data_IF_674486566870
#
_entry.id   IF_674486566870
#
_cell.length_a   1.000
_cell.length_b   1.000
_cell.length_c   1.000
_cell.angle_alpha   90.00
_cell.angle_beta   90.00
_cell.angle_gamma   90.00
#
_symmetry.space_group_name_H-M   'P 1'
#
loop_
_entity.id
_entity.type
_entity.pdbx_description
1 polymer ?
#
# COMPACT_ATOMS: atom_id res chain seq x y z
N UNK A 1 42.69 -15.24 -51.80
CA UNK A 1 41.61 -14.54 -50.70
C UNK A 1 41.67 -12.98 -51.20
N UNK A 2 40.45 -12.85 -51.83
CA UNK A 2 40.58 -11.39 -52.50
C UNK A 2 39.69 -10.59 -51.00
N UNK A 3 39.88 -8.62 -51.20
CA UNK A 3 39.70 -8.52 -50.07
C UNK A 3 37.98 -8.10 -49.81
N UNK A 4 37.20 -8.78 -50.77
CA UNK A 4 35.93 -8.79 -50.38
C UNK A 4 35.27 -10.17 -49.20
N UNK A 5 36.26 -11.02 -48.48
CA UNK A 5 36.18 -11.94 -47.71
C UNK A 5 36.74 -11.30 -46.61
N UNK A 6 37.23 -10.15 -46.33
CA UNK A 6 37.93 -9.44 -44.87
C UNK A 6 36.78 -8.74 -44.77
N UNK A 7 36.17 -8.19 -45.80
CA UNK A 7 34.54 -6.80 -45.22
C UNK A 7 33.63 -7.59 -44.38
N UNK A 8 33.22 -9.48 -45.02
CA UNK A 8 32.21 -10.18 -44.36
C UNK A 8 32.45 -10.51 -43.08
N UNK A 9 33.53 -10.77 -42.83
CA UNK A 9 34.28 -11.21 -41.76
C UNK A 9 34.15 -10.58 -40.28
N UNK A 10 34.39 -9.33 -40.60
CA UNK A 10 34.89 -8.07 -40.06
C UNK A 10 32.86 -7.45 -39.55
N UNK A 11 32.42 -8.01 -40.42
CA UNK A 11 30.21 -7.25 -40.48
C UNK A 11 30.04 -7.95 -39.16
N UNK A 12 29.98 -9.76 -39.48
CA UNK A 12 29.82 -10.93 -38.67
C UNK A 12 30.60 -10.81 -37.38
N UNK A 13 31.77 -10.57 -37.14
CA UNK A 13 32.21 -9.99 -35.95
C UNK A 13 32.09 -8.65 -34.90
N UNK A 14 31.51 -7.67 -35.74
CA UNK A 14 31.38 -6.24 -34.81
C UNK A 14 29.32 -6.64 -34.70
N UNK A 15 28.72 -7.67 -35.55
CA UNK A 15 27.44 -7.81 -34.76
C UNK A 15 27.21 -8.91 -33.83
N UNK A 16 28.27 -9.81 -33.56
CA UNK A 16 28.29 -10.93 -32.24
C UNK A 16 28.88 -10.21 -31.37
N UNK A 17 30.08 -9.27 -31.11
CA UNK A 17 30.30 -8.45 -30.43
C UNK A 17 29.32 -7.86 -29.59
N UNK A 18 28.36 -7.74 -30.69
CA UNK A 18 27.17 -6.65 -29.88
C UNK A 18 26.26 -7.09 -29.70
N UNK A 19 25.58 -8.47 -29.36
CA UNK A 19 25.04 -9.45 -29.32
C UNK A 19 25.57 -9.88 -27.63
N UNK A 20 26.86 -10.63 -27.72
CA UNK A 20 27.58 -10.43 -25.94
C UNK A 20 27.47 -9.18 -25.72
N UNK A 21 27.31 -7.97 -25.69
CA UNK A 21 27.38 -6.91 -25.08
C UNK A 21 25.46 -6.66 -24.57
N UNK A 22 24.61 -7.22 -24.97
CA UNK A 22 23.24 -7.34 -25.07
C UNK A 22 22.72 -8.31 -23.77
N UNK A 23 23.51 -9.83 -23.97
CA UNK A 23 23.15 -10.64 -23.03
C UNK A 23 24.00 -9.81 -21.89
N UNK A 24 25.09 -9.50 -21.83
CA UNK A 24 26.08 -9.03 -20.96
C UNK A 24 25.07 -8.33 -19.64
N UNK A 25 24.68 -7.05 -20.78
CA UNK A 25 23.59 -6.09 -20.20
C UNK A 25 22.03 -6.99 -19.37
N UNK A 26 21.44 -7.86 -20.04
CA UNK A 26 20.49 -8.38 -19.67
C UNK A 26 20.84 -9.46 -18.64
N UNK A 27 22.17 -10.01 -18.33
CA UNK A 27 22.30 -10.58 -17.21
C UNK A 27 22.35 -9.51 -15.82
N UNK A 28 23.11 -8.26 -16.34
CA UNK A 28 23.23 -7.43 -15.26
C UNK A 28 21.91 -6.91 -14.55
N UNK A 29 21.42 -6.67 -15.52
CA UNK A 29 19.75 -6.16 -14.81
C UNK A 29 18.96 -7.53 -14.52
N UNK A 30 18.96 -8.17 -14.80
CA UNK A 30 18.35 -9.63 -14.25
C UNK A 30 19.10 -9.74 -13.14
N UNK A 31 20.57 -10.02 -12.47
CA UNK A 31 20.91 -10.03 -11.10
C UNK A 31 20.75 -8.60 -9.84
N UNK A 32 20.32 -7.53 -10.99
CA UNK A 32 20.05 -6.38 -10.44
C UNK A 32 18.94 -5.64 -10.06
N UNK A 33 17.75 -6.36 -10.89
CA UNK A 33 16.24 -5.70 -10.83
C UNK A 33 15.80 -5.21 -9.72
N UNK A 34 16.01 -6.23 -8.27
CA UNK A 34 15.21 -5.46 -7.53
C UNK A 34 15.91 -3.94 -7.06
N UNK A 35 17.32 -3.94 -7.06
CA UNK A 35 18.17 -2.76 -6.81
C UNK A 35 17.35 -1.50 -7.65
N UNK A 36 17.16 -1.92 -8.94
CA UNK A 36 17.05 -1.01 -10.04
C UNK A 36 15.74 -0.46 -9.50
N UNK A 37 14.79 -0.87 -9.35
CA UNK A 37 13.38 -1.00 -9.36
C UNK A 37 12.98 -0.36 -7.92
N UNK A 38 13.85 -0.47 -7.19
CA UNK A 38 14.03 0.18 -5.65
C UNK A 38 14.56 1.63 -5.74
N UNK A 39 15.63 1.76 -6.61
CA UNK A 39 16.38 3.56 -7.21
C UNK A 39 15.10 3.92 -7.94
N UNK A 40 14.23 3.15 -8.83
CA UNK A 40 13.60 4.19 -9.83
C UNK A 40 12.00 4.52 -9.09
N UNK A 41 11.75 3.48 -8.02
CA UNK A 41 10.72 4.00 -6.92
C UNK A 41 11.25 5.01 -6.01
N UNK A 42 12.23 4.92 -5.71
CA UNK A 42 12.66 6.32 -4.77
C UNK A 42 12.57 7.49 -5.46
N UNK A 43 13.13 7.19 -6.63
CA UNK A 43 13.47 8.46 -7.43
C UNK A 43 12.08 8.76 -8.08
N UNK A 44 11.40 8.09 -8.05
CA UNK A 44 9.56 8.92 -8.76
C UNK A 44 9.22 9.53 -7.42
N UNK A 45 9.07 8.74 -6.17
CA UNK A 45 8.60 9.50 -4.92
C UNK A 45 9.90 10.82 -4.62
N UNK A 46 10.64 10.93 -4.97
CA UNK A 46 11.63 12.17 -4.43
C UNK A 46 11.02 13.35 -5.76
N UNK A 47 11.21 12.43 -6.84
CA UNK A 47 10.53 13.75 -7.92
C UNK A 47 9.37 14.63 -7.95
N UNK A 48 8.54 13.60 -7.49
CA UNK A 48 7.29 14.06 -6.98
C UNK A 48 7.05 14.64 -5.92
N UNK A 49 7.94 14.73 -4.68
CA UNK A 49 8.39 15.50 -3.61
C UNK A 49 9.05 16.93 -3.99
N UNK A 50 10.17 16.91 -4.55
CA UNK A 50 10.67 18.01 -5.14
C UNK A 50 9.71 19.13 -5.94
N UNK A 51 8.93 18.46 -6.70
CA UNK A 51 7.79 19.57 -7.68
C UNK A 51 7.18 20.29 -6.66
N UNK A 52 7.06 19.80 -5.22
CA UNK A 52 6.72 20.61 -4.56
C UNK A 52 5.15 21.33 -4.84
N UNK A 53 4.23 20.28 -4.82
CA UNK A 53 2.85 20.83 -5.49
C UNK A 53 2.28 21.65 -4.55
N UNK A 54 1.04 22.53 -4.62
CA UNK A 54 0.57 23.57 -3.58
C UNK A 54 -0.62 22.31 -3.06
N UNK A 55 -0.42 22.36 -1.71
CA UNK A 55 -1.50 22.30 -0.47
C UNK A 55 -2.90 21.94 -1.16
N UNK A 56 -3.17 20.85 -1.18
CA UNK A 56 -5.00 20.83 -1.34
C UNK A 56 -5.52 21.33 0.03
N UNK A 57 -7.12 22.10 -0.12
CA UNK A 57 -8.24 22.22 1.11
C UNK A 57 -7.66 21.13 1.99
N UNK A 58 -7.71 20.03 2.33
CA UNK A 58 -7.54 19.29 3.74
C UNK A 58 -5.96 19.17 4.09
N UNK A 59 -5.06 19.58 3.21
CA UNK A 59 -3.81 19.73 3.82
C UNK A 59 -2.88 20.74 4.19
N UNK A 60 -4.19 22.38 3.84
CA UNK A 60 -3.84 23.54 4.05
C UNK A 60 -4.83 23.68 5.24
N UNK A 61 -5.80 23.22 5.72
CA UNK A 61 -6.34 22.83 6.80
C UNK A 61 -5.74 21.86 8.15
N UNK A 62 -5.04 21.36 7.46
CA UNK A 62 -4.25 20.61 8.49
C UNK A 62 -2.86 21.34 8.57
N UNK A 63 -2.41 21.85 7.63
CA UNK A 63 -1.25 22.74 8.20
C UNK A 63 -1.29 23.72 8.62
N UNK A 64 -2.33 24.15 8.88
CA UNK A 64 -2.74 25.54 10.19
C UNK A 64 -2.55 25.56 11.01
N UNK A 65 -3.37 23.54 11.41
CA UNK A 65 -3.32 22.91 12.80
C UNK A 65 -1.63 22.89 13.39
N UNK A 66 -0.89 22.24 12.19
CA UNK A 66 0.65 21.90 12.81
C UNK A 66 1.22 23.25 12.82
N UNK A 67 1.00 24.94 11.93
CA UNK A 67 1.86 26.04 12.46
C UNK A 67 1.15 26.49 14.00
N UNK A 68 -0.02 26.48 14.06
CA UNK A 68 -0.64 27.48 15.41
C UNK A 68 -0.81 26.33 16.26
N UNK A 69 -0.83 25.33 16.36
CA UNK A 69 -1.37 24.72 17.58
C UNK A 69 -0.14 24.41 18.29
N UNK A 70 -0.28 24.26 19.61
CA UNK A 70 0.91 23.72 20.48
C UNK A 70 0.76 22.12 20.65
N UNK A 71 1.91 21.74 20.72
CA UNK A 71 1.95 19.65 21.40
C UNK A 71 0.71 19.64 22.05
N UNK A 72 0.74 20.40 23.42
CA UNK A 72 -0.37 19.81 23.71
C UNK A 72 -1.91 20.18 23.17
N UNK A 73 -2.29 21.27 22.86
CA UNK A 73 -3.46 21.22 21.74
C UNK A 73 -3.79 20.85 20.51
N UNK A 74 -2.78 19.80 19.94
CA UNK A 74 -2.66 18.88 19.10
C UNK A 74 -3.40 17.80 19.70
N UNK A 75 -3.52 17.44 20.51
CA UNK A 75 -4.16 16.27 21.24
C UNK A 75 -6.17 16.74 21.62
N UNK A 76 -6.10 18.11 21.50
CA UNK A 76 -7.68 18.79 21.13
C UNK A 76 -8.18 18.87 19.80
N UNK A 77 -9.18 19.74 19.89
CA UNK A 77 -9.97 19.74 18.41
C UNK A 77 -8.99 20.46 17.65
N UNK A 78 -9.15 19.72 16.20
CA UNK A 78 -8.25 20.44 15.29
C UNK A 78 -9.40 21.03 14.30
N UNK A 79 -9.08 22.20 13.92
CA UNK A 79 -9.69 23.25 13.07
C UNK A 79 -10.20 22.28 11.75
N UNK A 80 -11.01 23.00 11.01
CA UNK A 80 -11.86 22.36 9.57
C UNK A 80 -11.96 20.85 9.62
N UNK A 81 -12.32 20.58 10.67
CA UNK A 81 -13.43 19.31 11.24
C UNK A 81 -12.09 18.33 10.84
N UNK A 82 -10.89 18.46 11.01
CA UNK A 82 -9.56 17.41 10.43
C UNK A 82 -9.29 16.18 11.26
N UNK A 83 -9.13 15.23 10.89
CA UNK A 83 -8.33 13.90 11.77
C UNK A 83 -7.11 13.59 11.65
N UNK A 84 -6.02 13.27 12.41
CA UNK A 84 -5.17 12.97 12.13
C UNK A 84 -4.13 12.14 13.14
N UNK A 85 -3.28 10.84 13.18
CA UNK A 85 -2.62 10.45 14.71
C UNK A 85 -1.99 11.16 15.04
N UNK A 86 -2.04 11.08 16.96
CA UNK A 86 -1.32 12.49 17.06
C UNK A 86 0.21 12.05 16.92
N UNK A 87 0.47 11.26 16.98
CA UNK A 87 2.38 10.47 16.83
C UNK A 87 2.78 11.69 15.40
N UNK A 88 1.49 10.96 14.36
CA UNK A 88 2.19 11.25 13.29
C UNK A 88 2.01 13.22 13.47
N UNK A 89 0.94 14.22 14.09
CA UNK A 89 0.77 15.55 14.16
C UNK A 89 2.41 16.12 14.93
N UNK A 90 2.47 15.18 15.79
CA UNK A 90 3.44 15.61 16.86
C UNK A 90 5.37 15.45 15.91
N UNK A 91 5.30 14.94 14.82
CA UNK A 91 6.97 14.95 13.84
C UNK A 91 6.47 15.14 12.84
N UNK A 92 5.33 16.09 12.23
CA UNK A 92 5.08 17.07 11.48
C UNK A 92 5.58 18.51 12.10
N UNK A 93 5.00 18.48 13.46
CA UNK A 93 5.22 20.05 14.02
C UNK A 93 6.72 19.96 14.34
N UNK A 94 7.64 18.82 14.84
CA UNK A 94 9.02 18.65 15.15
C UNK A 94 9.92 19.03 14.14
N UNK A 95 9.11 18.56 12.51
CA UNK A 95 9.76 19.16 11.26
C UNK A 95 9.91 20.34 11.16
N UNK A 96 8.64 20.79 11.27
CA UNK A 96 7.78 22.65 11.19
C UNK A 96 9.16 23.44 11.85
N UNK A 97 9.13 23.38 13.04
CA UNK A 97 9.90 23.84 14.55
C UNK A 97 11.33 23.76 13.91
N UNK A 98 11.71 22.69 13.00
CA UNK A 98 13.27 22.39 13.38
C UNK A 98 13.71 23.01 11.64
N UNK A 99 12.81 22.83 10.58
CA UNK A 99 13.76 23.55 9.43
C UNK A 99 12.71 24.61 8.95
N UNK A 100 11.72 24.74 9.13
CA UNK A 100 10.79 26.36 9.59
C UNK A 100 10.00 26.05 8.57
N UNK A 101 9.44 27.37 8.35
CA UNK A 101 7.78 27.54 7.73
C UNK A 101 8.15 27.92 5.93
N UNK A 102 8.34 26.51 5.53
CA UNK A 102 8.29 26.18 3.93
C UNK A 102 7.18 24.70 3.75
N UNK A 103 6.36 25.11 2.59
CA UNK A 103 5.62 24.01 2.66
C UNK A 103 5.69 22.68 2.00
N UNK A 104 7.16 22.15 1.47
CA UNK A 104 7.69 21.16 1.40
C UNK A 104 7.87 20.79 2.70
N UNK A 105 8.28 21.21 4.17
CA UNK A 105 8.64 20.45 5.46
C UNK A 105 7.98 19.80 5.89
N UNK A 106 6.88 20.15 5.45
CA UNK A 106 5.36 19.31 6.46
C UNK A 106 5.10 18.33 5.25
N UNK A 107 6.12 17.43 4.19
CA UNK A 107 5.47 17.01 3.83
C UNK A 107 7.39 15.89 3.46
N UNK A 108 8.10 15.91 4.17
CA UNK A 108 9.36 15.04 4.46
C UNK A 108 8.89 14.44 4.92
N UNK A 109 8.18 14.21 5.76
CA UNK A 109 7.89 12.83 6.94
C UNK A 109 6.87 11.91 6.06
N UNK A 110 5.87 12.22 5.52
CA UNK A 110 5.08 11.49 4.81
C UNK A 110 6.33 10.86 3.28
N UNK A 111 7.18 11.98 2.65
CA UNK A 111 8.00 11.14 2.10
C UNK A 111 8.77 10.20 2.52
N UNK A 112 9.60 10.27 3.95
CA UNK A 112 10.56 9.19 4.24
C UNK A 112 9.49 8.16 4.38
N UNK A 113 8.02 7.74 4.97
CA UNK A 113 7.73 6.98 5.18
C UNK A 113 7.16 5.87 3.72
N UNK A 114 7.15 6.65 2.62
CA UNK A 114 6.87 6.37 1.04
C UNK A 114 7.87 6.10 0.57
N UNK A 115 9.17 6.53 1.35
CA UNK A 115 10.73 5.58 1.24
C UNK A 115 11.04 4.64 1.74
N UNK A 116 10.63 4.45 2.65
CA UNK A 116 10.94 3.09 3.93
C UNK A 116 9.77 2.11 3.37
N UNK A 117 8.57 2.57 3.18
CA UNK A 117 7.19 1.49 2.37
C UNK A 117 7.81 0.75 1.35
N UNK A 118 8.89 1.37 0.27
CA UNK A 118 9.52 0.55 -0.67
C UNK A 118 10.21 -0.65 -0.16
N UNK A 119 11.20 -0.51 0.88
CA UNK A 119 11.96 -1.34 1.50
C UNK A 119 11.75 -2.40 2.54
N UNK A 120 10.59 -1.65 2.96
CA UNK A 120 9.26 -2.69 3.94
C UNK A 120 8.94 -3.99 2.84
N UNK A 121 8.35 -3.21 1.74
CA UNK A 121 7.65 -3.86 1.06
C UNK A 121 8.23 -5.62 0.30
N UNK A 122 9.63 -4.75 0.38
CA UNK A 122 10.24 -5.94 -0.60
C UNK A 122 10.71 -7.02 0.26
N UNK A 123 10.93 -6.55 1.66
CA UNK A 123 11.12 -7.46 2.58
C UNK A 123 10.06 -9.06 2.78
N UNK A 124 8.47 -7.73 3.09
CA UNK A 124 7.24 -8.75 3.35
C UNK A 124 7.30 -9.33 1.77
N UNK A 125 7.68 -9.26 0.76
CA UNK A 125 7.47 -9.68 -0.28
C UNK A 125 8.26 -11.13 -0.55
N UNK A 126 9.55 -10.68 -0.30
CA UNK A 126 10.56 -11.99 -0.15
C UNK A 126 10.24 -13.12 0.82
N UNK A 127 9.60 -12.81 1.84
CA UNK A 127 9.08 -13.87 3.12
C UNK A 127 7.67 -14.34 3.04
N UNK A 128 6.95 -13.77 1.82
CA UNK A 128 5.55 -14.37 1.38
C UNK A 128 5.59 -14.81 0.09
N UNK A 129 6.19 -14.45 -0.97
CA UNK A 129 5.67 -14.82 -2.56
C UNK A 129 6.99 -15.75 -2.82
N UNK A 130 6.45 -16.08 -4.07
CA UNK A 130 7.21 -17.22 -4.75
C UNK A 130 8.62 -16.12 -5.07
N UNK A 131 9.44 -16.32 -5.46
CA UNK A 131 10.73 -15.60 -5.95
C UNK A 131 10.71 -14.97 -7.34
N UNK A 132 9.73 -15.44 -7.90
CA UNK A 132 9.31 -14.83 -9.26
C UNK A 132 8.58 -13.93 -9.04
N UNK A 133 7.50 -13.74 -8.47
CA UNK A 133 6.80 -13.13 -7.36
C UNK A 133 7.23 -11.54 -7.17
N UNK A 134 8.37 -12.09 -6.36
CA UNK A 134 8.86 -10.30 -6.02
C UNK A 134 9.21 -9.27 -6.76
N UNK A 135 10.08 -9.42 -7.55
CA UNK A 135 9.85 -8.81 -8.68
C UNK A 135 8.65 -7.58 -8.80
N UNK A 136 7.86 -8.50 -9.38
CA UNK A 136 6.71 -8.34 -10.10
C UNK A 136 6.17 -7.71 -9.27
N UNK A 137 5.88 -7.49 -7.39
CA UNK A 137 5.32 -7.01 -6.87
C UNK A 137 5.80 -5.31 -6.68
N UNK A 138 7.21 -5.76 -6.75
CA UNK A 138 8.15 -4.18 -5.88
C UNK A 138 8.01 -3.89 -7.51
N UNK A 139 7.77 -3.98 -8.64
CA UNK A 139 7.85 -3.00 -9.58
C UNK A 139 6.14 -2.49 -9.79
N UNK A 140 5.15 -2.99 -9.51
CA UNK A 140 3.91 -2.27 -9.62
C UNK A 140 3.68 -1.46 -8.44
N UNK A 141 4.41 -2.12 -7.40
CA UNK A 141 4.62 -1.02 -6.22
C UNK A 141 5.52 0.29 -6.06
N UNK A 142 6.39 0.17 -7.29
CA UNK A 142 7.05 1.08 -7.50
C UNK A 142 6.52 2.39 -8.43
N UNK A 143 6.29 1.83 -9.73
CA UNK A 143 5.18 2.87 -10.25
C UNK A 143 3.83 3.24 -10.33
N UNK A 144 3.46 2.31 -8.67
CA UNK A 144 1.72 2.65 -8.64
C UNK A 144 1.41 3.55 -8.21
N UNK A 145 0.73 4.64 -9.14
CA UNK A 145 0.61 6.24 -9.11
C UNK A 145 -0.05 6.70 -7.92
N UNK A 146 -1.00 6.37 -6.99
CA UNK A 146 -1.19 6.84 -5.69
C UNK A 146 -0.02 6.69 -4.60
N UNK A 147 0.64 5.49 -4.46
CA UNK A 147 2.09 5.32 -3.67
C UNK A 147 3.04 6.47 -4.53
N UNK A 148 2.78 7.08 -5.35
CA UNK A 148 3.98 8.02 -5.07
C UNK A 148 3.29 9.52 -5.00
N UNK A 149 2.05 9.52 -5.27
CA UNK A 149 1.48 11.31 -4.98
C UNK A 149 1.51 11.34 -3.66
N UNK A 150 0.69 10.06 -2.83
CA UNK A 150 0.50 10.32 -1.26
C UNK A 150 2.36 10.12 -0.72
N UNK A 151 2.70 9.86 -1.10
CA UNK A 151 4.37 10.43 -0.46
C UNK A 151 4.93 12.22 -0.77
N UNK A 152 4.04 12.24 -0.89
CA UNK A 152 4.18 14.24 -1.09
C UNK A 152 2.92 14.98 -0.80
N UNK A 153 2.16 13.96 -0.08
CA UNK A 153 0.95 14.70 0.34
C UNK A 153 1.21 14.86 2.16
N UNK A 154 0.71 16.22 2.62
CA UNK A 154 0.29 16.53 4.17
C UNK A 154 -0.60 15.36 4.38
N UNK A 155 -0.69 14.37 4.69
CA UNK A 155 -1.49 13.45 5.63
C UNK A 155 -1.07 11.71 5.76
N UNK A 156 -1.45 11.19 6.87
CA UNK A 156 -0.80 10.20 7.21
C UNK A 156 -0.73 8.55 6.37
N UNK A 157 -1.29 9.04 4.65
CA UNK A 157 -1.50 7.99 4.08
C UNK A 157 -0.03 7.19 3.37
N UNK A 158 1.30 7.72 3.82
CA UNK A 158 2.08 6.87 3.15
C UNK A 158 2.95 6.39 4.64
N UNK A 159 2.49 7.24 5.54
CA UNK A 159 2.72 6.21 7.03
C UNK A 159 2.17 5.65 7.42
N UNK A 160 0.78 5.36 6.96
CA UNK A 160 -0.12 4.07 7.07
C UNK A 160 0.15 3.13 6.30
N UNK A 161 0.70 3.09 5.52
CA UNK A 161 1.37 2.20 4.45
C UNK A 161 2.57 1.63 5.24
N UNK A 162 3.38 2.64 4.98
CA UNK A 162 4.68 1.87 6.09
C UNK A 162 4.40 1.63 7.30
N UNK A 163 3.62 1.79 8.73
CA UNK A 163 3.33 1.19 9.31
C UNK A 163 2.53 -0.26 9.27
N UNK A 164 1.99 -0.60 8.32
CA UNK A 164 0.96 -1.91 8.16
C UNK A 164 2.34 -2.78 7.60
N UNK A 165 2.89 -2.61 6.52
CA UNK A 165 4.30 -3.47 6.30
C UNK A 165 5.30 -3.58 7.36
N UNK A 166 5.64 -2.46 8.44
CA UNK A 166 6.17 -2.90 9.42
C UNK A 166 5.80 -3.76 10.25
N UNK A 167 4.67 -3.87 10.48
CA UNK A 167 3.58 -4.56 10.98
C UNK A 167 3.77 -6.14 10.95
N UNK A 168 3.21 -6.18 8.79
CA UNK A 168 3.51 -7.61 8.71
C UNK A 168 4.95 -8.10 8.71
N UNK A 169 5.85 -7.37 8.96
CA UNK A 169 7.18 -7.86 8.76
C UNK A 169 7.69 -8.62 10.25
N UNK A 170 6.90 -7.68 11.14
CA UNK A 170 7.39 -8.20 12.25
C UNK A 170 6.34 -9.75 12.60
N UNK A 171 5.13 -9.32 12.57
CA UNK A 171 3.85 -10.78 12.32
C UNK A 171 4.85 -12.17 11.60
N UNK A 172 5.39 -11.56 10.71
CA UNK A 172 5.94 -12.70 9.87
C UNK A 172 7.22 -13.39 10.66
N UNK A 173 8.09 -12.83 11.15
CA UNK A 173 8.97 -12.78 12.08
C UNK A 173 8.86 -13.83 13.32
N UNK A 174 7.98 -13.74 14.14
CA UNK A 174 6.99 -14.79 14.74
C UNK A 174 6.21 -15.61 13.88
N UNK A 175 6.25 -16.08 12.96
CA UNK A 175 5.80 -17.42 12.50
C UNK A 175 7.04 -17.91 12.40
N UNK A 176 8.28 -17.91 12.19
CA UNK A 176 9.71 -18.21 11.84
C UNK A 176 10.31 -18.79 13.28
N UNK A 177 10.49 -19.97 13.73
CA UNK A 177 11.02 -20.81 14.61
C UNK A 177 12.50 -19.95 14.69
N UNK A 178 13.11 -18.98 15.01
CA UNK A 178 14.24 -18.69 15.66
C UNK A 178 14.78 -18.55 16.99
N UNK A 179 15.76 -18.28 17.26
CA UNK A 179 16.50 -18.03 18.42
C UNK A 179 15.73 -16.24 19.37
N UNK A 180 15.75 -16.19 20.03
CA UNK A 180 15.41 -15.07 21.05
C UNK A 180 13.54 -14.59 20.68
N UNK A 181 12.93 -15.73 20.24
CA UNK A 181 10.88 -15.53 20.01
C UNK A 181 10.54 -14.62 21.53
N UNK A 182 11.40 -14.79 22.88
CA UNK A 182 10.68 -13.71 23.82
C UNK A 182 10.68 -11.98 23.42
N UNK A 183 12.24 -11.88 22.93
CA UNK A 183 12.85 -10.72 22.65
C UNK A 183 11.79 -10.19 21.82
N UNK A 184 11.51 -10.85 20.43
CA UNK A 184 10.90 -10.90 19.34
C UNK A 184 9.22 -10.68 19.27
N UNK A 185 8.39 -11.24 20.43
CA UNK A 185 7.31 -10.64 21.04
C UNK A 185 7.16 -9.54 22.22
N UNK A 186 7.95 -9.44 22.82
CA UNK A 186 8.12 -7.83 23.54
C UNK A 186 8.33 -7.04 22.50
N UNK A 187 9.15 -6.70 21.25
CA UNK A 187 9.80 -5.77 20.49
C UNK A 187 8.38 -5.86 19.65
N UNK A 188 8.03 -6.98 19.08
CA UNK A 188 6.12 -6.34 18.71
C UNK A 188 5.32 -6.11 19.26
N UNK A 189 4.94 -6.26 21.09
CA UNK A 189 4.22 -5.60 21.81
C UNK A 189 4.10 -4.45 21.82
N UNK A 190 5.55 -4.04 21.65
CA UNK A 190 6.22 -2.39 21.64
C UNK A 190 5.76 -1.52 20.72
N UNK A 191 6.10 -2.36 19.31
CA UNK A 191 6.27 -1.78 18.21
C UNK A 191 4.35 -1.78 17.94
N UNK A 192 3.97 -2.64 18.05
CA UNK A 192 2.46 -2.63 17.67
C UNK A 192 1.91 -1.67 18.91
N UNK A 193 2.49 -1.11 19.85
CA UNK A 193 1.62 -0.39 20.37
C UNK A 193 1.85 1.44 20.63
N UNK A 194 3.35 1.20 20.07
CA UNK A 194 3.77 2.87 19.25
C UNK A 194 3.15 2.97 18.04
N UNK A 195 3.06 2.25 17.34
CA UNK A 195 2.58 2.81 15.40
C UNK A 195 0.96 2.86 15.26
N UNK A 196 0.01 2.68 16.25
CA UNK A 196 -1.21 2.96 16.45
C UNK A 196 -1.17 4.59 16.72
N UNK A 197 -0.59 5.46 17.42
CA UNK A 197 -0.25 6.84 17.44
C UNK A 197 0.09 7.60 15.92
N UNK A 198 0.45 6.60 14.84
CA UNK A 198 1.38 7.23 13.67
C UNK A 198 0.21 6.79 12.58
N UNK A 199 -0.64 5.86 12.84
CA UNK A 199 -1.36 4.98 11.75
C UNK A 199 -3.11 4.66 12.61
N UNK A 200 -4.03 5.53 12.26
CA UNK A 200 -5.22 4.76 12.36
C UNK A 200 -5.46 3.69 12.19
N UNK A 201 -5.22 3.47 10.63
CA UNK A 201 -5.87 2.40 9.88
C UNK A 201 -4.95 0.69 10.87
N UNK A 202 -3.66 0.75 11.11
CA UNK A 202 -3.01 -0.10 11.45
C UNK A 202 -3.83 -0.81 12.50
N UNK A 203 -4.58 -0.40 13.36
CA UNK A 203 -5.33 -0.96 13.78
C UNK A 203 -6.37 -2.31 13.76
N UNK A 204 -6.34 -2.36 12.34
CA UNK A 204 -7.54 -3.09 11.30
C UNK A 204 -5.88 -4.17 11.01
N UNK A 205 -4.92 -3.83 10.60
CA UNK A 205 -3.73 -4.53 10.65
C UNK A 205 -3.67 -5.27 11.68
N UNK A 206 -2.88 -4.66 13.10
CA UNK A 206 -2.73 -5.38 14.12
C UNK A 206 -3.84 -6.51 14.42
N UNK A 207 -4.87 -5.69 14.69
CA UNK A 207 -6.40 -7.03 14.86
C UNK A 207 -6.23 -8.25 13.34
N UNK A 208 -5.82 -7.88 12.42
CA UNK A 208 -5.74 -9.19 11.40
C UNK A 208 -4.91 -9.90 11.76
N UNK A 209 -3.14 -9.34 12.22
CA UNK A 209 -2.68 -9.96 12.44
C UNK A 209 -2.33 -10.89 13.93
N UNK A 210 -2.97 -10.25 14.73
CA UNK A 210 -2.95 -10.91 16.24
C UNK A 210 -4.64 -12.06 15.78
N UNK A 211 -5.49 -12.15 14.99
CA UNK A 211 -6.73 -13.18 14.97
C UNK A 211 -5.61 -14.41 14.38
N UNK A 212 -4.46 -13.86 13.26
CA UNK A 212 -4.02 -15.07 12.27
C UNK A 212 -3.12 -15.76 13.36
N UNK A 213 -2.25 -14.74 13.91
CA UNK A 213 -1.05 -15.87 15.11
C UNK A 213 -1.94 -16.17 16.15
N UNK A 214 -3.05 -16.06 16.44
CA UNK A 214 -3.57 -16.45 17.98
C UNK A 214 -4.54 -18.05 17.48
N UNK A 215 -4.85 -17.85 16.24
CA UNK A 215 -5.89 -18.96 15.28
C UNK A 215 -4.61 -19.62 15.06
N UNK A 216 -3.27 -19.52 14.34
CA UNK A 216 -2.37 -20.50 14.40
C UNK A 216 -1.63 -21.39 16.30
N UNK A 217 -1.69 -20.60 16.35
CA UNK A 217 -1.22 -21.34 18.09
C UNK A 217 -2.11 -22.16 18.91
N UNK A 218 -2.77 -21.45 18.73
CA UNK A 218 -4.38 -22.55 18.81
C UNK A 218 -4.55 -23.43 17.84
N UNK A 219 -4.57 -23.43 17.14
CA UNK A 219 -4.51 -24.87 15.87
C UNK A 219 -3.35 -25.76 16.15
N UNK A 220 -2.31 -25.30 16.35
CA UNK A 220 -0.73 -25.81 17.01
C UNK A 220 -1.25 -26.54 18.58
N UNK A 221 -2.04 -26.51 19.22
CA UNK A 221 -2.07 -26.62 20.62
C UNK A 221 -1.51 -25.78 21.64
N UNK A 222 -1.01 -25.25 20.98
CA UNK A 222 -0.22 -24.29 21.79
C UNK A 222 -0.69 -23.22 22.34
N UNK A 223 -1.41 -23.45 23.72
CA UNK A 223 -2.34 -22.44 24.36
C UNK A 223 -1.05 -21.70 25.05
N UNK A 224 -0.26 -21.65 25.46
CA UNK A 224 0.53 -20.92 26.29
C UNK A 224 1.18 -19.79 25.15
N UNK A 225 1.46 -19.66 23.65
CA UNK A 225 1.62 -19.33 23.03
C UNK A 225 0.51 -18.89 22.78
N UNK A 226 -0.33 -19.31 22.91
CA UNK A 226 -1.68 -18.44 22.44
C UNK A 226 -2.17 -17.14 23.47
N UNK A 227 -2.09 -17.64 24.44
CA UNK A 227 -2.21 -16.31 25.65
C UNK A 227 -1.13 -15.31 25.70
N UNK A 228 0.35 -15.94 25.08
CA UNK A 228 1.00 -14.44 25.93
C UNK A 228 1.15 -13.78 24.15
N UNK A 229 0.17 -14.23 23.27
CA UNK A 229 -0.35 -13.40 21.93
C UNK A 229 -1.30 -12.81 21.83
N UNK A 230 -2.06 -13.07 23.21
CA UNK A 230 -3.50 -12.25 23.44
C UNK A 230 -3.23 -11.22 24.18
N UNK A 231 -2.16 -11.49 25.48
CA UNK A 231 -1.78 -10.68 26.23
C UNK A 231 -1.46 -9.39 25.26
N UNK A 232 -0.37 -9.64 24.14
CA UNK A 232 0.11 -8.61 23.21
C UNK A 232 -0.34 -7.80 22.83
N UNK A 233 -2.16 -8.23 22.30
CA UNK A 233 -2.73 -8.06 21.24
C UNK A 233 -3.96 -7.25 22.48
N UNK A 234 -4.10 -7.16 23.76
CA UNK A 234 -5.03 -6.68 24.82
C UNK A 234 -3.79 -4.92 25.12
N UNK A 235 -2.62 -5.20 25.18
CA UNK A 235 -1.70 -4.33 25.05
C UNK A 235 -1.86 -3.20 24.11
N UNK A 236 -1.57 -3.78 22.83
CA UNK A 236 -2.26 -3.09 21.55
C UNK A 236 -3.64 -2.38 21.69
N UNK A 237 -4.41 -3.13 21.74
CA UNK A 237 -6.27 -2.85 22.64
C UNK A 237 -5.85 -1.26 22.80
N UNK A 238 -5.03 -1.79 24.61
CA UNK A 238 -5.39 -0.67 25.02
C UNK A 238 -4.63 1.12 24.32
N UNK A 239 -3.47 0.90 23.84
CA UNK A 239 -3.05 1.79 22.92
C UNK A 239 -4.13 2.35 22.42
N UNK A 240 -4.52 1.53 21.46
CA UNK A 240 -5.59 1.68 20.44
C UNK A 240 -6.76 2.66 21.12
N UNK A 241 -6.91 2.00 22.56
CA UNK A 241 -8.18 2.87 22.93
C UNK A 241 -7.95 4.40 23.26
N UNK A 242 -6.42 4.73 23.46
CA UNK A 242 -6.10 5.98 24.11
C UNK A 242 -6.00 7.05 23.12
N UNK A 243 -5.80 5.99 21.60
CA UNK A 243 -5.62 6.74 20.34
C UNK A 243 -6.86 7.30 20.19
N UNK A 244 -7.85 6.32 20.38
CA UNK A 244 -9.37 6.69 19.49
C UNK A 244 -10.13 7.69 20.72
N UNK A 245 -9.88 7.54 21.80
CA UNK A 245 -10.52 8.75 22.26
C UNK A 245 -9.46 10.13 22.10
N UNK A 246 -8.54 10.43 21.81
CA UNK A 246 -7.72 11.41 21.60
C UNK A 246 -8.27 11.86 20.22
N UNK A 247 -8.50 10.86 19.38
CA UNK A 247 -8.68 11.04 17.88
C UNK A 247 -10.59 11.74 18.03
N UNK A 248 -11.46 11.54 19.41
CA UNK A 248 -12.54 11.28 19.15
C UNK A 248 -12.94 13.25 19.52
N UNK A 249 -11.59 13.35 20.56
CA UNK A 249 -11.64 14.96 20.70
C UNK A 249 -11.07 15.39 19.79
N UNK A 250 -10.12 15.28 18.96
CA UNK A 250 -9.63 16.14 17.73
C UNK A 250 -11.00 16.77 17.03
N UNK A 251 -11.59 15.46 16.01
CA UNK A 251 -12.85 15.59 15.90
C UNK A 251 -13.77 16.80 15.68
N UNK A 252 -13.81 16.99 17.11
CA UNK A 252 -15.04 18.03 18.09
C UNK A 252 -16.37 17.58 17.67
N UNK A 253 -16.87 18.64 16.37
CA UNK A 253 -17.92 18.36 16.02
C UNK A 253 -18.51 17.53 15.40
N UNK A 254 -18.38 16.04 15.69
CA UNK A 254 -18.86 14.67 14.80
C UNK A 254 -19.49 14.84 13.42
N UNK A 255 -20.46 15.57 13.07
CA UNK A 255 -21.78 15.49 12.10
C UNK A 255 -20.85 15.58 10.81
N UNK A 256 -19.92 16.75 10.68
CA UNK A 256 -19.52 16.92 9.06
C UNK A 256 -18.96 15.50 8.26
N UNK A 257 -17.54 15.32 9.43
CA UNK A 257 -17.03 14.09 8.55
C UNK A 257 -18.09 12.87 8.09
N UNK A 258 -18.53 12.58 9.31
CA UNK A 258 -19.91 11.73 8.74
C UNK A 258 -20.75 11.78 7.49
N UNK A 259 -21.24 13.10 7.63
CA UNK A 259 -22.08 13.35 6.42
C UNK A 259 -21.36 12.99 5.20
N UNK A 260 -19.96 13.52 5.23
CA UNK A 260 -19.44 13.48 3.74
C UNK A 260 -19.52 12.00 3.41
N UNK A 261 -18.74 11.22 4.33
CA UNK A 261 -18.36 9.91 4.13
C UNK A 261 -19.54 8.83 3.86
N UNK A 262 -21.07 9.48 4.33
CA UNK A 262 -22.12 8.68 4.10
C UNK A 262 -21.65 7.99 2.95
N UNK A 263 -21.71 7.85 1.71
CA UNK A 263 -21.75 7.22 0.85
C UNK A 263 -20.87 5.82 0.90
N UNK A 264 -19.89 5.73 1.61
CA UNK A 264 -18.96 5.16 1.45
C UNK A 264 -19.34 3.67 2.62
N UNK A 265 -20.86 3.90 3.09
CA UNK A 265 -20.96 2.80 4.17
C UNK A 265 -22.15 1.81 3.55
N UNK A 266 -22.22 0.71 4.03
CA UNK A 266 -23.49 0.04 3.40
C UNK A 266 -25.03 0.52 3.67
N UNK A 267 -25.91 0.57 2.67
CA UNK A 267 -26.99 1.51 3.11
C UNK A 267 -28.09 0.78 4.40
N UNK A 268 -28.49 1.39 4.58
CA UNK A 268 -29.47 1.55 6.27
C UNK A 268 -30.92 1.79 5.53
N UNK A 269 -31.79 1.11 5.84
CA UNK A 269 -31.70 -0.05 6.34
C UNK A 269 -31.05 -1.33 5.13
N UNK A 270 -30.59 -2.55 5.71
CA UNK A 270 -29.91 -3.24 5.17
C UNK A 270 -31.02 -4.26 4.63
N UNK A 271 -31.28 -4.68 3.35
CA UNK A 271 -31.50 -4.93 2.20
C UNK A 271 -30.50 -6.29 1.68
N UNK A 272 -31.27 -7.52 1.73
CA UNK A 272 -30.35 -8.59 1.24
C UNK A 272 -29.34 -8.13 -0.21
N UNK A 273 -30.38 -7.43 -1.22
CA UNK A 273 -29.91 -7.21 -2.63
C UNK A 273 -29.00 -5.76 -2.17
N UNK A 274 -29.32 -5.23 -1.16
CA UNK A 274 -28.57 -3.89 -1.77
C UNK A 274 -27.56 -3.94 -0.58
N UNK A 275 -27.66 -4.35 0.68
CA UNK A 275 -25.85 -4.91 1.23
C UNK A 275 -25.13 -5.51 -0.17
N UNK A 276 -25.74 -6.95 -0.39
CA UNK A 276 -24.81 -7.60 -1.51
C UNK A 276 -24.15 -6.79 -2.67
N UNK A 277 -24.81 -6.51 -3.38
CA UNK A 277 -24.76 -5.07 -3.96
C UNK A 277 -23.60 -4.02 -4.23
N UNK A 278 -24.05 -3.39 -2.05
CA UNK A 278 -22.82 -2.53 -2.14
C UNK A 278 -21.42 -2.88 -1.63
N UNK A 279 -21.20 -4.83 -1.02
CA UNK A 279 -20.12 -5.22 -1.27
C UNK A 279 -19.05 -5.65 -2.33
N UNK A 280 -20.10 -6.37 -3.23
CA UNK A 280 -19.52 -6.51 -4.60
C UNK A 280 -19.01 -5.26 -4.88
N UNK A 281 -19.38 -4.22 -5.40
CA UNK A 281 -19.23 -2.76 -5.98
C UNK A 281 -18.18 -2.25 -5.06
N UNK A 282 -17.91 -2.01 -3.68
CA UNK A 282 -16.89 -1.97 -2.73
C UNK A 282 -15.85 -2.78 -2.44
N UNK A 283 -16.08 -4.06 -2.87
CA UNK A 283 -14.69 -4.92 -3.16
C UNK A 283 -13.97 -4.86 -4.50
N UNK A 284 -14.88 -4.74 -5.43
CA UNK A 284 -14.60 -4.66 -7.20
C UNK A 284 -13.19 -3.54 -6.97
N UNK A 285 -14.07 -2.18 -6.36
CA UNK A 285 -13.79 -1.06 -6.40
C UNK A 285 -12.10 -0.70 -5.94
N UNK A 286 -11.63 -1.81 -5.06
CA UNK A 286 -10.75 -1.52 -4.37
C UNK A 286 -9.16 -1.77 -5.43
N UNK A 287 -10.03 -2.49 -6.51
CA UNK A 287 -8.61 -2.59 -7.79
C UNK A 287 -8.87 -1.76 -9.16
N UNK A 288 -9.50 -0.58 -8.22
CA UNK A 288 -9.95 0.51 -9.50
C UNK A 288 -9.40 1.94 -9.08
N UNK A 289 -9.35 1.69 -7.15
CA UNK A 289 -9.17 2.79 -6.85
C UNK A 289 -8.82 2.41 -4.98
N UNK A 290 -7.93 2.51 -4.67
CA UNK A 290 -6.18 2.87 -4.82
C UNK A 290 -5.51 2.06 -5.42
N UNK A 291 -5.77 0.59 -6.41
CA UNK A 291 -4.62 -0.05 -6.55
C UNK A 291 -4.18 0.44 -7.85
N UNK A 292 -5.49 0.51 -9.01
CA UNK A 292 -5.17 1.07 -10.03
C UNK A 292 -3.96 1.17 -10.72
N UNK A 293 -4.06 -0.53 -11.13
CA UNK A 293 -3.67 -1.14 -12.62
C UNK A 293 -3.97 -0.59 -13.83
N UNK A 294 -3.21 0.12 -14.50
CA UNK A 294 -3.88 0.64 -15.70
C UNK A 294 -3.38 -0.14 -16.65
N UNK A 295 -4.43 -0.65 -17.44
CA UNK A 295 -4.14 -1.11 -18.90
C UNK A 295 -4.78 -0.81 -20.20
N UNK A 296 -4.00 -0.80 -21.46
CA UNK A 296 -4.89 -0.46 -22.34
C UNK A 296 -6.69 -1.26 -22.65
N UNK A 297 -6.91 -1.55 -21.48
CA UNK A 297 -7.98 -2.16 -21.76
C UNK A 297 -9.21 -0.98 -20.59
N UNK A 298 -8.97 0.01 -20.42
CA UNK A 298 -9.91 0.79 -19.63
C UNK A 298 -9.86 0.56 -18.28
N UNK A 299 -10.44 1.13 -17.27
CA UNK A 299 -10.37 1.03 -16.14
C UNK A 299 -10.81 -0.64 -15.33
N UNK A 300 -12.21 -0.41 -15.91
CA UNK A 300 -13.15 -1.64 -15.05
C UNK A 300 -12.17 -2.70 -15.61
N UNK A 301 -11.51 -3.15 -16.87
CA UNK A 301 -11.40 -4.50 -17.38
C UNK A 301 -10.30 -4.78 -16.74
N UNK A 302 -9.43 -3.76 -16.55
CA UNK A 302 -8.07 -3.44 -15.86
C UNK A 302 -8.41 -3.83 -14.08
N UNK A 303 -9.29 -3.68 -13.33
CA UNK A 303 -9.68 -3.63 -12.09
C UNK A 303 -10.39 -5.34 -11.91
N UNK A 304 -11.06 -5.93 -13.57
CA UNK A 304 -11.59 -6.97 -13.42
C UNK A 304 -10.05 -8.21 -13.06
N UNK A 305 -9.05 -7.69 -14.13
CA UNK A 305 -7.86 -9.05 -14.35
C UNK A 305 -7.35 -8.45 -13.16
N UNK A 306 -7.08 -7.18 -12.47
CA UNK A 306 -6.49 -7.58 -11.15
C UNK A 306 -6.68 -8.42 -10.12
N UNK A 307 -8.32 -8.11 -10.18
CA UNK A 307 -9.17 -9.11 -9.09
C UNK A 307 -9.23 -10.70 -9.19
N UNK A 308 -9.05 -10.80 -10.91
CA UNK A 308 -9.10 -11.93 -11.49
C UNK A 308 -7.19 -13.07 -10.54
N UNK A 309 -6.55 -12.09 -11.01
CA UNK A 309 -5.43 -12.17 -10.51
C UNK A 309 -4.57 -12.28 -9.04
N UNK A 310 -5.97 -11.58 -8.13
CA UNK A 310 -5.85 -11.71 -7.03
C UNK A 310 -6.28 -12.83 -6.42
N UNK A 311 -7.37 -13.33 -6.72
CA UNK A 311 -8.14 -14.82 -6.70
C UNK A 311 -7.01 -16.13 -6.98
N UNK A 312 -6.44 -15.73 -7.92
CA UNK A 312 -5.81 -17.08 -7.97
C UNK A 312 -4.10 -16.65 -7.16
N UNK A 313 -3.97 -15.57 -7.39
CA UNK A 313 -2.98 -15.35 -5.95
C UNK A 313 -3.30 -15.87 -4.36
N UNK A 314 -4.48 -15.73 -4.18
CA UNK A 314 -5.34 -16.31 -2.77
C UNK A 314 -5.34 -18.09 -3.12
N UNK A 315 -5.28 -18.54 -4.47
CA UNK A 315 -5.28 -19.99 -4.54
C UNK A 315 -3.78 -20.67 -4.37
N UNK A 316 -3.04 -19.63 -5.06
CA UNK A 316 -1.95 -20.04 -4.69
C UNK A 316 -1.31 -20.47 -3.50
N UNK A 317 -1.04 -19.41 -2.42
CA UNK A 317 -0.78 -19.68 -1.45
C UNK A 317 -1.20 -20.78 -0.54
N UNK A 318 -2.98 -20.56 -1.14
CA UNK A 318 -3.89 -22.05 -0.47
C UNK A 318 -2.69 -23.40 -0.86
N UNK A 319 -2.83 -23.40 -2.10
CA UNK A 319 -2.43 -24.91 -2.56
C UNK A 319 -0.73 -25.12 -2.38
N UNK A 320 -0.10 -24.00 -1.60
CA UNK A 320 0.93 -24.24 -1.27
C UNK A 320 1.06 -24.01 0.39
N UNK A 321 0.33 -24.73 0.79
CA UNK A 321 0.03 -24.53 2.27
C UNK A 321 0.28 -23.39 3.14
N UNK A 322 0.35 -21.99 2.16
CA UNK A 322 1.40 -20.72 2.85
C UNK A 322 -0.31 -19.95 3.60
N UNK A 323 -1.06 -20.58 4.46
CA UNK A 323 -2.16 -20.25 4.98
C UNK A 323 -2.16 -19.33 6.28
N UNK A 324 -0.63 -19.07 6.95
CA UNK A 324 -0.53 -18.23 7.79
C UNK A 324 -0.17 -16.58 7.07
N UNK A 325 0.51 -16.59 6.25
CA UNK A 325 1.02 -15.67 5.51
C UNK A 325 -0.35 -14.59 4.67
N UNK A 326 -1.07 -16.23 3.90
CA UNK A 326 -2.53 -15.53 3.43
C UNK A 326 -3.15 -14.63 3.92
N UNK A 327 -3.77 -15.53 5.46
CA UNK A 327 -3.97 -14.80 6.63
C UNK A 327 -3.76 -13.67 6.77
N UNK A 328 -2.56 -13.30 7.27
CA UNK A 328 -2.18 -11.97 7.40
C UNK A 328 -2.24 -11.18 6.33
N UNK A 329 -2.49 -10.95 5.26
CA UNK A 329 -2.27 -9.90 4.08
C UNK A 329 -4.12 -10.16 3.79
N UNK A 330 -4.87 -11.43 4.17
CA UNK A 330 -6.39 -10.48 3.85
C UNK A 330 -6.97 -10.48 4.93
N UNK A 331 -6.72 -10.78 6.42
CA UNK A 331 -7.36 -10.64 7.27
C UNK A 331 -7.75 -8.86 8.07
N UNK A 332 -6.91 -7.79 7.24
CA UNK A 332 -6.93 -6.92 7.18
C UNK A 332 -8.06 -5.79 6.81
N UNK A 333 -7.52 -6.48 5.74
CA UNK A 333 -9.13 -6.41 4.41
C UNK A 333 -10.54 -6.53 5.22
N UNK A 334 -10.60 -7.78 5.42
CA UNK A 334 -11.44 -8.04 6.23
C UNK A 334 -12.04 -7.79 7.40
N UNK A 335 -11.38 -7.31 8.53
CA UNK A 335 -11.84 -6.59 9.39
C UNK A 335 -11.57 -5.19 8.85
N UNK A 336 -11.15 -4.53 7.85
CA UNK A 336 -12.00 -3.20 7.41
C UNK A 336 -13.41 -2.98 7.40
N UNK A 337 -13.50 -4.31 6.30
CA UNK A 337 -14.41 -4.31 5.98
C UNK A 337 -16.12 -4.41 6.94
N UNK A 338 -15.09 -5.07 7.58
CA UNK A 338 -16.18 -5.65 8.37
C UNK A 338 -16.48 -4.11 9.54
N UNK A 339 -15.84 -3.31 10.05
CA UNK A 339 -15.81 -2.21 10.67
C UNK A 339 -16.97 -0.94 10.12
N UNK A 340 -16.27 -0.89 8.69
CA UNK A 340 -17.47 -0.23 7.57
C UNK A 340 -18.98 -0.91 7.99
N UNK A 341 -18.92 -2.20 7.86
CA UNK A 341 -20.37 -2.46 8.23
C UNK A 341 -20.88 -2.42 9.30
N UNK A 342 -20.33 -2.16 10.21
CA UNK A 342 -20.76 -1.66 11.67
C UNK A 342 -20.86 0.51 11.20
N UNK A 343 -20.17 0.67 10.70
CA UNK A 343 -20.76 2.42 10.09
C UNK A 343 -19.32 3.07 10.83
N UNK A 344 -18.70 2.03 11.45
CA UNK A 344 -17.22 2.62 12.22
C UNK A 344 -16.19 3.17 11.41
N UNK A 345 -15.85 2.88 10.04
CA UNK A 345 -14.56 3.09 9.22
C UNK A 345 -15.24 2.99 7.52
N UNK A 346 -15.60 4.05 6.96
CA UNK A 346 -15.56 4.08 5.76
C UNK A 346 -14.23 3.35 4.79
N UNK A 347 -14.87 2.31 3.83
CA UNK A 347 -14.72 2.02 3.02
C UNK A 347 -14.07 2.12 1.42
N UNK A 348 -13.98 2.93 1.54
CA UNK A 348 -13.57 4.16 -0.13
C UNK A 348 -12.07 4.87 -0.19
N UNK A 349 -11.63 4.74 -1.46
CA UNK A 349 -10.43 5.31 -2.03
C UNK A 349 -9.60 5.12 -0.91
N UNK A 350 -9.02 6.72 -1.02
CA UNK A 350 -7.44 6.79 -0.43
C UNK A 350 -7.53 6.50 1.38
N UNK A 351 -8.55 6.06 1.46
CA UNK A 351 -8.64 5.31 3.22
C UNK A 351 -8.37 4.09 2.95
N UNK A 352 -8.25 3.34 2.13
CA UNK A 352 -7.66 1.90 1.87
C UNK A 352 -6.24 2.10 1.05
N UNK A 353 -5.73 2.75 1.19
CA UNK A 353 -4.42 3.17 0.48
C UNK A 353 -2.82 1.87 1.59
N UNK A 354 -3.74 1.72 2.61
CA UNK A 354 -3.05 0.51 3.59
C UNK A 354 -3.06 -0.74 3.38
N UNK A 355 -3.97 -1.05 2.13
CA UNK A 355 -4.37 -2.56 2.05
C UNK A 355 -3.26 -2.56 0.56
N UNK A 356 -3.21 -1.63 -0.06
CA UNK A 356 -2.69 -1.51 -1.23
C UNK A 356 -1.12 -2.72 -1.50
N UNK A 357 -0.74 -2.63 -0.32
CA UNK A 357 0.29 -3.15 -0.11
C UNK A 357 0.33 -5.42 -0.43
N UNK A 358 -0.46 -5.89 0.80
CA UNK A 358 -1.41 -7.01 0.47
C UNK A 358 -1.84 -7.24 -0.24
N UNK A 359 -2.33 -6.15 -1.28
CA UNK A 359 -3.47 -6.61 -2.28
C UNK A 359 -2.59 -6.99 -3.63
N UNK A 360 -1.30 -6.15 -3.79
CA UNK A 360 -0.42 -6.19 -4.89
C UNK A 360 0.69 -7.11 -4.69
N UNK A 361 0.65 -7.80 -3.32
CA UNK A 361 1.41 -9.33 -2.87
C UNK A 361 0.58 -9.93 -3.75
N UNK A 362 -0.61 -10.32 -3.22
CA UNK A 362 -1.80 -11.22 -3.69
C UNK A 362 -1.69 -10.98 -5.63
N UNK A 363 -1.90 -10.45 -5.92
CA UNK A 363 -1.86 -10.15 -7.56
C UNK A 363 -0.31 -10.61 -8.49
N UNK A 364 0.35 -10.44 -7.54
CA UNK A 364 1.74 -10.65 -8.11
C UNK A 364 2.51 -12.10 -7.86
N UNK A 365 1.68 -12.66 -7.08
CA UNK A 365 1.90 -13.79 -6.93
C UNK A 365 0.65 -14.94 -7.66
N UNK A 366 -0.27 -14.13 -7.98
CA UNK A 366 -1.04 -14.91 -9.30
C UNK A 366 -0.72 -14.95 -10.33
N UNK A 367 -0.17 -13.36 -11.08
CA UNK A 367 0.16 -13.36 -12.70
C UNK A 367 1.74 -14.05 -12.53
N UNK A 368 2.81 -14.68 -11.41
CA UNK A 368 3.41 -15.27 -11.85
C UNK A 368 3.20 -16.62 -12.02
N UNK A 369 2.32 -17.04 -11.12
CA UNK A 369 1.57 -18.90 -11.17
C UNK A 369 0.74 -18.75 -12.71
N UNK A 370 0.08 -17.89 -13.12
CA UNK A 370 -0.31 -17.76 -14.64
C UNK A 370 1.11 -17.91 -15.52
N UNK A 371 1.86 -16.95 -15.57
CA UNK A 371 3.17 -17.18 -16.37
C UNK A 371 4.02 -18.77 -16.13
N UNK A 372 3.87 -18.87 -15.33
CA UNK A 372 4.51 -20.32 -14.70
C UNK A 372 4.00 -21.70 -15.19
N UNK A 373 2.60 -21.25 -14.90
CA UNK A 373 1.57 -22.09 -15.92
C UNK A 373 1.21 -22.56 -17.09
N UNK A 374 1.40 -21.42 -17.55
CA UNK A 374 1.12 -21.33 -19.22
C UNK A 374 2.75 -21.60 -19.87
N UNK A 375 3.82 -21.09 -19.30
CA UNK A 375 4.62 -21.38 -19.49
C UNK A 375 5.54 -20.78 -21.53
N UNK A 376 4.96 -19.96 -21.94
CA UNK A 376 5.41 -19.43 -23.20
C UNK A 376 6.20 -18.26 -22.89
N UNK A 377 6.98 -17.66 -23.29
CA UNK A 377 7.59 -16.69 -23.19
C UNK A 377 6.99 -15.42 -24.26
N UNK A 378 6.44 -15.55 -25.02
CA UNK A 378 5.60 -14.97 -25.84
C UNK A 378 4.49 -14.37 -24.99
N UNK A 379 3.67 -15.56 -24.27
CA UNK A 379 2.34 -14.85 -23.33
C UNK A 379 2.96 -13.86 -21.89
N UNK A 380 4.41 -14.82 -21.86
CA UNK A 380 4.82 -13.67 -20.32
C UNK A 380 4.94 -12.27 -21.17
N UNK A 381 5.56 -12.35 -21.84
CA UNK A 381 5.95 -10.46 -22.61
C UNK A 381 4.24 -10.02 -22.95
N UNK A 382 3.41 -10.45 -23.62
CA UNK A 382 2.36 -10.03 -23.79
C UNK A 382 1.90 -9.64 -22.24
N UNK A 383 1.37 -10.42 -21.19
CA UNK A 383 1.10 -10.11 -20.08
C UNK A 383 1.81 -9.03 -18.99
N UNK A 384 3.05 -9.18 -18.77
CA UNK A 384 4.01 -8.04 -18.23
C UNK A 384 3.71 -6.69 -18.78
N UNK A 385 3.96 -6.62 -20.55
CA UNK A 385 4.16 -5.74 -21.27
C UNK A 385 2.45 -4.76 -20.46
N UNK A 386 1.62 -5.62 -21.20
CA UNK A 386 0.07 -5.17 -21.02
C UNK A 386 -0.25 -4.47 -19.38
N UNK A 387 0.55 -5.40 -18.30
CA UNK A 387 0.44 -4.93 -16.70
C UNK A 387 1.15 -3.66 -16.79
N UNK A 388 2.96 -3.39 -17.47
CA UNK A 388 3.39 -1.98 -16.82
C UNK A 388 3.09 -1.43 -17.95
N UNK A 389 3.03 -1.53 -19.14
CA UNK A 389 3.39 -0.34 -20.00
C UNK A 389 2.85 1.08 -19.66
N UNK A 390 1.75 1.31 -19.49
CA UNK A 390 0.52 2.58 -19.18
C UNK A 390 1.39 2.64 -17.57
N UNK A 391 1.33 1.98 -16.40
CA UNK A 391 1.64 2.53 -15.22
C UNK A 391 3.36 2.85 -15.18
N UNK A 392 4.13 2.16 -15.94
CA UNK A 392 5.30 3.00 -16.12
C UNK A 392 5.12 4.04 -17.19
N UNK A 393 4.48 4.49 -18.18
CA UNK A 393 4.52 5.08 -18.75
C UNK A 393 4.06 7.01 -18.05
N UNK A 394 2.74 6.54 -17.49
CA UNK A 394 2.01 7.22 -16.63
C UNK A 394 3.42 7.63 -15.62
N UNK A 395 4.38 7.01 -14.35
CA UNK A 395 5.13 7.37 -13.82
C UNK A 395 6.06 8.01 -14.65
N UNK A 396 6.87 7.63 -15.97
CA UNK A 396 7.28 8.53 -16.49
C UNK A 396 7.14 9.81 -16.93
N UNK A 397 5.82 9.90 -17.17
CA UNK A 397 5.28 11.15 -18.03
C UNK A 397 5.24 12.37 -16.50
N UNK A 398 4.54 11.76 -15.36
CA UNK A 398 4.73 12.72 -13.94
C UNK A 398 6.31 12.81 -13.56
N UNK A 399 7.36 12.30 -14.10
CA UNK A 399 8.29 13.22 -13.73
C UNK A 399 8.72 14.40 -14.20
N UNK A 400 8.29 14.67 -15.96
CA UNK A 400 8.14 15.92 -16.29
C UNK A 400 6.90 16.74 -15.97
N UNK A 401 6.03 16.39 -15.53
CA UNK A 401 4.67 17.01 -15.35
C UNK A 401 4.22 16.09 -13.94
N UNK A 402 4.44 17.28 -12.97
CA UNK A 402 4.24 16.49 -11.55
C UNK A 402 2.92 16.44 -11.29
N UNK A 403 2.31 15.13 -10.45
CA UNK A 403 1.13 14.76 -10.09
C UNK A 403 0.41 16.37 -9.77
N UNK A 404 -0.48 16.83 -9.65
CA UNK A 404 -1.36 17.99 -9.32
C UNK A 404 -2.54 17.56 -8.90
N UNK A 405 -2.90 17.85 -7.85
CA UNK A 405 -4.16 17.68 -7.05
C UNK A 405 -5.88 18.70 -7.90
N UNK A 406 -5.47 18.25 -9.48
CA UNK A 406 -6.40 19.46 -10.27
C UNK A 406 -7.94 18.95 -10.59
N UNK A 407 -7.98 17.59 -11.01
CA UNK A 407 -9.58 17.09 -10.87
C UNK A 407 -9.74 16.24 -10.43
N UNK A 408 -10.50 16.55 -9.63
CA UNK A 408 -11.52 15.93 -8.18
C UNK A 408 -13.05 15.73 -8.39
N UNK A 409 -13.49 14.53 -8.25
CA UNK A 409 -14.91 14.01 -8.05
C UNK A 409 -15.40 14.75 -6.81
N UNK A 410 -17.16 15.34 -6.60
CA UNK A 410 -17.65 15.47 -5.27
C UNK A 410 -17.18 14.69 -4.47
N UNK A 411 -16.44 13.55 -3.85
CA UNK A 411 -16.06 12.49 -2.80
C UNK A 411 -14.70 12.86 -2.40
N UNK A 412 -13.65 13.89 -3.52
CA UNK A 412 -12.77 14.25 -2.85
C UNK A 412 -11.48 13.18 -3.24
N UNK A 413 -11.82 12.00 -4.29
CA UNK A 413 -10.64 11.17 -4.55
C UNK A 413 -9.91 12.05 -6.12
N UNK A 414 -8.90 11.50 -6.53
CA UNK A 414 -7.93 11.84 -7.43
C UNK A 414 -8.62 11.52 -8.33
N UNK A 415 -9.58 10.59 -8.81
CA UNK A 415 -10.29 10.08 -10.22
C UNK A 415 -11.52 10.78 -10.23
N UNK A 416 -12.12 10.80 -11.46
CA UNK A 416 -12.82 11.35 -12.43
C UNK A 416 -14.60 10.27 -11.73
N UNK A 417 -15.53 10.83 -11.56
CA UNK A 417 -16.90 10.37 -11.19
C UNK A 417 -17.26 8.86 -11.78
N UNK A 418 -17.32 9.02 -12.70
CA UNK A 418 -17.21 7.53 -13.94
C UNK A 418 -16.15 6.25 -13.40
N UNK A 419 -15.47 6.28 -12.07
CA UNK A 419 -14.98 5.02 -11.73
C UNK A 419 -15.20 4.84 -10.14
N UNK A 420 -16.20 6.17 -9.83
CA UNK A 420 -17.16 5.65 -8.57
C UNK A 420 -17.86 4.02 -8.27
N UNK A 421 -18.20 3.56 -7.22
CA UNK A 421 -19.02 2.21 -7.01
C UNK A 421 -20.03 1.91 -7.95
N UNK A 422 -20.76 3.51 -7.62
CA UNK A 422 -21.74 3.88 -8.43
C UNK A 422 -22.17 3.68 -10.25
N UNK A 423 -20.97 3.84 -10.83
CA UNK A 423 -20.71 4.13 -11.90
C UNK A 423 -20.41 2.78 -12.74
N UNK A 424 -19.72 2.17 -11.67
CA UNK A 424 -18.73 0.48 -12.42
C UNK A 424 -20.06 -0.37 -12.36
N UNK A 425 -20.10 -0.65 -13.79
CA UNK A 425 -21.57 -1.65 -14.77
C UNK A 425 -22.11 -2.40 -14.30
N UNK A 426 -21.44 -2.64 -12.91
CA UNK A 426 -21.70 -4.07 -12.08
C UNK A 426 -23.00 -3.95 -11.25
#
# INVERSE_FOLDING_TARGET
>A
MTDGDRSRAGASAWLMRREFRVDGISAWVGRRRIALILVLGVFARVAQFLANRRNWLDEDSLAQNIVSKTYKEMFGPLSGAQLAPPGFLLVERFCFQLLGDRPFVLKIFPLLCGIAALFLFVRVAERCLRPNAVWIALALFAVSDDLIYFASELKQYSTDVAMGLLCDLLALDLLVSRPAQGLRLVRFTVVGAVVVWFSHPVAFVLAGLGIVLIASALAERAWKKGLCLALMCMVWGGSFVFVYVVSQEQLGHRGTMWAFWAFAFPPRPWTVFGGAEWLVRSVLYLFANPIEIQTPLGPTLSALLSFGFFLIGCASFVRRKANQPLGMLVAPGLITLFASCLHLYPFHGRLLLFLVPALLLLIAEGVAWVIEWVGSRAFQGVLLGGLFLLPTLQATYHLFEPRQRTNFNSRGDRRPENLEPTHFPF
#
